data_IF_017881544477
#
_entry.id   IF_017881544477
#
_cell.length_a   1.000
_cell.length_b   1.000
_cell.length_c   1.000
_cell.angle_alpha   90.00
_cell.angle_beta   90.00
_cell.angle_gamma   90.00
#
_symmetry.space_group_name_H-M   'P 1'
#
loop_
_entity.id
_entity.type
_entity.pdbx_description
1 polymer ?
#
# COMPACT_ATOMS: atom_id res chain seq x y z
N UNK A 1 42.86 -6.37 6.88
CA UNK A 1 43.05 -7.26 5.42
C UNK A 1 42.32 -8.22 5.69
N UNK A 2 43.04 -9.50 6.40
CA UNK A 2 42.61 -11.05 6.58
C UNK A 2 41.19 -11.05 7.11
N UNK A 3 40.51 -9.81 7.77
CA UNK A 3 38.85 -9.78 8.62
C UNK A 3 38.25 -9.60 6.76
N UNK A 4 38.66 -8.11 6.14
CA UNK A 4 38.12 -8.27 5.45
C UNK A 4 37.67 -8.96 4.01
N UNK A 5 38.46 -10.15 3.70
CA UNK A 5 38.51 -10.83 3.37
C UNK A 5 37.66 -11.92 3.92
N UNK A 6 37.43 -12.21 4.76
CA UNK A 6 36.61 -12.95 5.62
C UNK A 6 35.14 -12.77 5.47
N UNK A 7 35.21 -11.66 5.84
CA UNK A 7 33.62 -10.28 6.27
C UNK A 7 33.29 -10.94 4.58
N UNK A 8 33.93 -10.47 3.61
CA UNK A 8 33.43 -10.06 2.28
C UNK A 8 32.94 -11.86 1.82
N UNK A 9 33.90 -13.04 2.08
CA UNK A 9 33.60 -14.60 1.47
C UNK A 9 31.96 -14.59 2.56
N UNK A 10 32.20 -14.29 4.04
CA UNK A 10 30.33 -14.89 4.24
C UNK A 10 29.65 -14.08 4.06
N UNK A 11 29.87 -12.80 3.36
CA UNK A 11 28.81 -12.28 2.74
C UNK A 11 28.30 -12.85 1.53
N UNK A 12 29.45 -13.31 0.22
CA UNK A 12 29.05 -13.86 -0.82
C UNK A 12 28.50 -15.25 -0.23
N UNK A 13 28.36 -15.71 0.94
CA UNK A 13 27.68 -17.21 0.91
C UNK A 13 26.45 -16.58 1.11
N UNK A 14 26.19 -15.93 1.81
CA UNK A 14 24.66 -15.36 2.46
C UNK A 14 23.75 -14.53 1.60
N UNK A 15 24.57 -13.96 0.64
CA UNK A 15 23.60 -12.65 -0.71
C UNK A 15 23.09 -14.08 -1.77
N UNK A 16 21.50 -14.04 -1.56
CA UNK A 16 21.06 -14.85 -2.56
C UNK A 16 21.26 -14.76 -3.75
N UNK A 17 21.83 -15.65 -4.63
CA UNK A 17 22.24 -15.95 -5.74
C UNK A 17 20.96 -15.52 -6.70
N UNK A 18 20.39 -15.42 -6.94
CA UNK A 18 19.60 -14.29 -7.80
C UNK A 18 18.60 -13.49 -6.51
N UNK A 19 19.37 -12.02 -7.38
CA UNK A 19 18.88 -11.13 -6.62
C UNK A 19 17.39 -11.02 -6.85
N UNK A 20 16.43 -10.91 -5.25
CA UNK A 20 15.00 -10.65 -5.62
C UNK A 20 14.91 -9.73 -6.53
N UNK A 21 14.08 -10.14 -7.58
CA UNK A 21 13.73 -8.69 -8.16
C UNK A 21 12.95 -8.10 -7.55
N UNK A 22 13.11 -7.16 -6.83
CA UNK A 22 11.87 -6.18 -5.94
C UNK A 22 10.94 -5.94 -7.62
N UNK A 23 9.88 -7.02 -7.68
CA UNK A 23 9.28 -6.67 -8.67
C UNK A 23 8.39 -5.16 -8.16
N UNK A 24 8.43 -4.53 -9.12
CA UNK A 24 7.89 -3.18 -8.32
C UNK A 24 6.33 -3.51 -8.41
N UNK A 25 5.99 -4.15 -7.22
CA UNK A 25 4.74 -4.26 -6.74
C UNK A 25 3.53 -3.31 -7.93
N UNK A 26 3.73 -4.16 -8.91
CA UNK A 26 2.39 -3.19 -10.08
C UNK A 26 1.75 -2.25 -9.08
N UNK A 27 2.10 -1.08 -9.60
CA UNK A 27 1.39 0.38 -8.88
C UNK A 27 -0.28 0.27 -8.74
N UNK A 28 -0.68 0.04 -7.47
CA UNK A 28 -2.09 -0.10 -7.53
C UNK A 28 -3.00 1.07 -8.67
N UNK A 29 -3.58 0.89 -9.66
CA UNK A 29 -3.63 2.23 -10.43
C UNK A 29 -4.67 3.06 -9.98
N UNK A 30 -5.27 2.51 -8.88
CA UNK A 30 -6.39 3.47 -7.49
C UNK A 30 -5.69 4.24 -6.98
N UNK A 31 -4.10 3.82 -6.87
CA UNK A 31 -3.28 4.66 -5.68
C UNK A 31 -2.85 5.85 -6.21
N UNK A 32 -3.52 7.21 -5.86
CA UNK A 32 -2.70 8.16 -6.40
C UNK A 32 -1.61 9.08 -5.81
N UNK A 33 -1.02 9.97 -6.24
CA UNK A 33 -0.14 10.32 -5.14
C UNK A 33 -0.55 10.34 -4.03
N UNK A 34 -1.54 11.84 -4.08
CA UNK A 34 -2.16 12.50 -2.64
C UNK A 34 -2.25 11.31 -1.78
N UNK A 35 -2.82 9.85 -2.37
CA UNK A 35 -2.99 8.95 -1.57
C UNK A 35 -1.85 8.38 -0.73
N UNK A 36 -0.66 8.48 -1.34
CA UNK A 36 0.99 8.15 -0.87
C UNK A 36 0.95 8.88 0.27
N UNK A 37 0.88 10.67 0.01
CA UNK A 37 1.05 11.24 0.90
C UNK A 37 0.46 11.07 2.03
N UNK A 38 -0.95 11.28 2.11
CA UNK A 38 -1.73 10.67 3.08
C UNK A 38 -1.21 9.44 4.31
N UNK A 39 -0.93 8.60 3.36
CA UNK A 39 -0.38 7.08 3.93
C UNK A 39 1.14 7.46 4.95
N UNK A 40 1.98 8.54 4.08
CA UNK A 40 2.95 8.77 4.94
C UNK A 40 3.06 9.75 6.26
N UNK A 41 2.04 10.89 5.86
CA UNK A 41 1.69 11.61 7.17
C UNK A 41 0.89 10.47 8.43
N UNK A 42 0.03 9.67 7.78
CA UNK A 42 -0.45 8.85 9.15
C UNK A 42 1.10 8.16 9.44
N UNK A 43 1.64 8.16 9.40
CA UNK A 43 2.73 7.17 9.66
C UNK A 43 3.83 7.99 10.53
N UNK A 44 3.85 9.39 10.44
CA UNK A 44 4.27 10.91 11.07
C UNK A 44 3.44 10.57 12.26
N UNK A 45 2.21 10.73 11.98
CA UNK A 45 1.40 10.66 13.26
C UNK A 45 1.38 9.59 14.35
N UNK A 46 1.47 8.47 13.76
CA UNK A 46 1.59 7.55 14.41
C UNK A 46 3.01 7.45 15.30
N UNK A 47 4.09 7.54 14.98
CA UNK A 47 5.23 8.24 15.44
C UNK A 47 5.00 9.18 16.49
N UNK A 48 4.78 10.34 16.12
CA UNK A 48 4.36 11.34 16.80
C UNK A 48 3.25 10.63 18.25
N UNK A 49 2.26 10.33 18.27
CA UNK A 49 1.69 9.61 19.02
C UNK A 49 2.19 8.66 20.38
N UNK A 50 3.20 7.98 19.54
CA UNK A 50 4.07 6.73 20.27
C UNK A 50 5.11 7.76 20.73
N UNK A 51 5.37 8.62 20.53
CA UNK A 51 6.34 9.26 21.41
C UNK A 51 5.76 10.83 22.48
N UNK A 52 4.82 11.12 22.71
CA UNK A 52 3.55 12.06 23.68
C UNK A 52 2.97 11.30 24.07
N UNK A 53 2.26 10.35 23.53
CA UNK A 53 1.02 9.66 24.46
C UNK A 53 -0.12 10.89 24.73
N UNK A 54 -0.24 11.61 23.92
CA UNK A 54 -1.25 12.64 24.31
C UNK A 54 -2.78 11.77 23.81
N UNK A 55 -3.77 13.09 24.79
CA UNK A 55 -5.01 12.47 24.18
C UNK A 55 -5.31 13.37 22.78
N UNK A 56 -4.65 14.73 22.49
CA UNK A 56 -4.78 15.37 21.34
C UNK A 56 -3.92 14.65 20.10
N UNK A 57 -2.90 14.29 20.00
CA UNK A 57 -2.56 13.26 19.12
C UNK A 57 -3.51 11.98 18.93
N UNK A 58 -4.04 11.51 20.03
CA UNK A 58 -4.91 10.26 19.88
C UNK A 58 -5.79 10.29 18.75
N UNK A 59 -6.72 11.81 19.04
CA UNK A 59 -7.69 12.54 18.26
C UNK A 59 -6.93 12.99 17.24
N UNK A 60 -6.09 13.42 16.99
CA UNK A 60 -5.57 13.73 15.41
C UNK A 60 -5.32 12.39 14.92
N UNK A 61 -4.62 11.93 15.00
CA UNK A 61 -4.75 10.37 14.49
C UNK A 61 -6.19 9.57 14.04
N UNK A 62 -6.78 9.20 15.20
CA UNK A 62 -8.03 8.97 14.79
C UNK A 62 -8.75 9.68 13.54
N UNK A 63 -8.79 11.16 13.77
CA UNK A 63 -9.55 12.01 12.58
C UNK A 63 -9.00 11.81 11.16
N UNK A 64 -7.71 11.88 11.41
CA UNK A 64 -6.76 11.73 9.91
C UNK A 64 -6.70 10.00 9.22
N UNK A 65 -6.84 9.09 10.24
CA UNK A 65 -7.65 7.76 9.78
C UNK A 65 -8.83 7.58 9.10
N UNK A 66 -9.41 8.17 9.81
CA UNK A 66 -11.32 8.38 8.98
C UNK A 66 -11.33 9.41 7.81
N UNK A 67 -10.19 9.93 7.56
CA UNK A 67 -10.51 11.12 6.36
C UNK A 67 -9.62 10.12 5.27
N UNK A 68 -8.67 9.74 5.87
CA UNK A 68 -7.70 8.47 4.98
C UNK A 68 -8.51 7.47 4.78
N UNK A 69 -9.01 6.55 4.87
CA UNK A 69 -10.14 5.73 4.88
C UNK A 69 -11.23 6.69 3.57
N UNK A 70 -11.80 7.39 4.18
CA UNK A 70 -12.73 8.17 2.66
C UNK A 70 -12.06 8.33 2.00
N UNK A 71 -10.76 8.68 1.76
CA UNK A 71 -10.16 9.43 0.17
C UNK A 71 -9.52 7.71 -0.36
N UNK A 72 -9.38 7.06 0.58
CA UNK A 72 -9.00 5.47 -0.65
C UNK A 72 -10.36 5.23 -0.72
N UNK A 73 -11.53 5.04 0.04
CA UNK A 73 -12.95 4.24 -0.67
C UNK A 73 -13.13 5.26 -1.34
N UNK A 74 -13.26 6.60 -2.29
CA UNK A 74 -13.15 7.41 -2.85
C UNK A 74 -12.38 7.02 -4.32
N UNK A 75 -11.14 6.91 -3.94
CA UNK A 75 -10.40 6.48 -5.29
C UNK A 75 -10.60 5.58 -5.62
N UNK A 76 -10.68 4.34 -4.97
CA UNK A 76 -10.91 3.06 -5.34
C UNK A 76 -13.02 3.36 -6.01
N UNK A 77 -13.65 3.88 -5.55
CA UNK A 77 -14.70 4.45 -6.51
C UNK A 77 -14.54 4.83 -7.48
N UNK A 78 -13.93 5.41 -8.04
CA UNK A 78 -13.38 6.68 -9.13
C UNK A 78 -13.02 5.30 -10.31
N UNK A 79 -11.92 4.74 -9.54
CA UNK A 79 -11.36 3.90 -10.55
C UNK A 79 -12.32 2.65 -10.77
N UNK A 80 -13.04 1.98 -9.83
CA UNK A 80 -13.88 1.19 -10.43
C UNK A 80 -14.90 1.62 -11.10
N UNK A 81 -15.66 2.60 -10.89
CA UNK A 81 -16.75 3.29 -11.79
C UNK A 81 -16.29 3.52 -13.58
N UNK A 82 -15.50 4.33 -13.36
CA UNK A 82 -13.99 4.19 -14.76
C UNK A 82 -14.27 3.09 -15.36
N UNK A 83 -13.98 1.62 -14.44
CA UNK A 83 -13.84 0.02 -15.50
C UNK A 83 -15.19 -0.10 -15.63
N UNK A 84 -15.93 -0.03 -14.93
CA UNK A 84 -17.09 -0.62 -15.21
C UNK A 84 -18.09 0.14 -16.68
N UNK A 85 -17.92 1.91 -16.19
CA UNK A 85 -18.10 2.16 -17.71
C UNK A 85 -17.33 1.66 -18.89
N UNK A 86 -15.64 1.89 -18.96
CA UNK A 86 -15.12 1.26 -19.85
C UNK A 86 -15.29 -0.09 -20.46
N UNK A 87 -16.60 -0.76 -19.59
CA UNK A 87 -16.67 -1.99 -19.90
C UNK A 87 -17.79 -2.60 -21.26
N UNK A 88 -18.17 -0.75 -21.35
CA UNK A 88 -19.82 -1.19 -22.41
C UNK A 88 -19.95 -2.94 -22.96
N UNK A 89 -20.87 -3.17 -22.80
CA UNK A 89 -21.45 -4.75 -23.47
C UNK A 89 -20.41 -5.67 -22.87
N UNK A 90 -19.84 -5.53 -22.48
CA UNK A 90 -18.85 -7.04 -22.24
C UNK A 90 -18.50 -7.28 -20.97
N UNK A 91 -19.72 -8.44 -20.52
CA UNK A 91 -19.93 -9.08 -19.64
C UNK A 91 -19.01 -9.97 -18.94
N UNK A 92 -17.84 -10.41 -19.98
CA UNK A 92 -16.33 -10.64 -19.49
C UNK A 92 -15.82 -9.81 -18.70
N UNK A 93 -15.35 -8.48 -19.27
CA UNK A 93 -14.92 -7.46 -18.50
C UNK A 93 -15.54 -7.47 -17.18
N UNK A 94 -16.95 -7.36 -16.99
CA UNK A 94 -17.79 -6.53 -15.67
C UNK A 94 -17.39 -7.98 -14.61
N UNK A 95 -17.42 -8.78 -15.25
CA UNK A 95 -17.14 -10.40 -13.88
C UNK A 95 -15.68 -10.47 -13.64
N UNK A 96 -14.63 -9.92 -14.79
CA UNK A 96 -13.17 -9.82 -13.89
C UNK A 96 -13.29 -8.51 -12.79
N UNK A 97 -13.97 -7.52 -13.13
CA UNK A 97 -13.87 -6.58 -12.32
C UNK A 97 -14.55 -6.77 -10.93
N UNK A 98 -15.84 -7.24 -11.06
CA UNK A 98 -16.50 -7.96 -9.97
C UNK A 98 -15.70 -8.96 -8.86
N UNK A 99 -15.07 -9.78 -9.77
CA UNK A 99 -14.00 -10.37 -9.09
C UNK A 99 -13.00 -10.13 -8.30
N UNK A 100 -12.25 -9.28 -9.20
CA UNK A 100 -11.18 -8.12 -8.15
C UNK A 100 -11.75 -7.61 -7.01
N UNK A 101 -13.23 -6.91 -6.87
CA UNK A 101 -13.62 -5.83 -5.77
C UNK A 101 -13.85 -6.96 -4.65
N UNK A 102 -14.64 -8.53 -4.63
CA UNK A 102 -14.53 -9.86 -3.92
C UNK A 102 -13.26 -10.18 -3.31
N UNK A 103 -12.58 -10.05 -4.45
CA UNK A 103 -10.82 -11.27 -3.98
C UNK A 103 -10.52 -10.23 -2.70
N UNK A 104 -10.55 -8.55 -2.69
CA UNK A 104 -10.38 -7.90 -2.13
C UNK A 104 -10.30 -7.27 -0.51
N UNK A 105 -12.04 -7.83 -0.89
CA UNK A 105 -13.09 -7.40 1.02
C UNK A 105 -12.08 -9.31 2.04
N UNK A 106 -11.73 -10.51 0.87
CA UNK A 106 -11.29 -11.25 1.73
C UNK A 106 -10.09 -11.27 2.58
N UNK A 107 -9.36 -10.41 1.85
CA UNK A 107 -7.47 -10.00 2.65
C UNK A 107 -7.92 -9.50 3.98
N UNK A 108 -8.63 -8.22 3.64
CA UNK A 108 -8.56 -7.20 4.86
C UNK A 108 -9.55 -7.74 5.79
N UNK A 109 -10.26 -8.96 6.33
CA UNK A 109 -10.46 -9.92 8.23
C UNK A 109 -8.89 -10.66 8.25
#
# INVERSE_FOLDING_TARGET
ASWDRAAAEALDRVVPLRPLTRCRSQRDPWFPEELREMKCWNRCLESTRRTSRSESDRTCLRSFIRTYLRATRAAKCVHFSALVASADNRPAALFRVTRSLLDTETRED
#
